data_IF_225708912824
#
_entry.id   IF_225708912824
#
_cell.length_a   1.000
_cell.length_b   1.000
_cell.length_c   1.000
_cell.angle_alpha   90.00
_cell.angle_beta   90.00
_cell.angle_gamma   90.00
#
_symmetry.space_group_name_H-M   'P 1'
#
loop_
_entity.id
_entity.type
_entity.pdbx_description
1 polymer ?
#
# COMPACT_ATOMS: atom_id res chain seq x y z
N UNK A 1 23.09 10.04 -17.21
CA UNK A 1 21.85 9.30 -16.52
C UNK A 1 21.51 7.97 -16.91
N UNK A 2 21.56 7.06 -16.41
CA UNK A 2 21.22 6.34 -16.78
C UNK A 2 19.86 5.60 -16.17
N UNK A 3 18.86 4.96 -17.17
CA UNK A 3 17.49 5.08 -16.85
C UNK A 3 17.68 3.40 -16.69
N UNK A 4 17.23 2.51 -16.04
CA UNK A 4 16.99 0.99 -15.93
C UNK A 4 15.62 0.70 -16.44
N UNK A 5 15.19 -0.42 -17.08
CA UNK A 5 13.80 -0.97 -17.69
C UNK A 5 12.51 -0.46 -16.65
N UNK A 6 13.01 -0.67 -15.22
CA UNK A 6 11.70 -0.20 -14.41
C UNK A 6 11.62 0.63 -13.91
N UNK A 7 12.04 1.66 -14.95
CA UNK A 7 11.98 2.88 -14.99
C UNK A 7 12.54 4.10 -13.77
N UNK A 8 13.19 3.39 -13.05
CA UNK A 8 14.48 3.80 -11.88
C UNK A 8 15.15 4.16 -12.82
N UNK A 9 16.05 6.00 -12.12
CA UNK A 9 16.87 6.34 -12.51
C UNK A 9 18.13 6.26 -11.60
N UNK A 10 19.19 6.03 -12.25
CA UNK A 10 20.61 6.23 -11.61
C UNK A 10 21.22 7.27 -11.87
N UNK A 11 21.42 8.34 -10.97
CA UNK A 11 22.56 9.14 -10.55
C UNK A 11 23.88 8.74 -10.11
N UNK A 12 24.84 8.91 -10.81
CA UNK A 12 26.41 8.65 -10.83
C UNK A 12 27.03 10.00 -10.31
N UNK A 13 27.67 10.01 -9.61
CA UNK A 13 28.34 11.18 -8.95
C UNK A 13 29.76 11.05 -10.49
N UNK A 14 29.81 12.48 -10.98
CA UNK A 14 31.20 12.86 -11.55
C UNK A 14 32.59 12.29 -11.06
N UNK A 15 33.26 11.42 -11.76
CA UNK A 15 34.76 11.22 -11.49
C UNK A 15 35.27 12.26 -11.09
N UNK A 16 35.36 13.50 -11.47
CA UNK A 16 35.76 14.81 -11.60
C UNK A 16 35.48 15.68 -10.28
N UNK A 17 33.87 15.29 -9.84
CA UNK A 17 33.15 16.07 -8.80
C UNK A 17 33.95 15.80 -7.76
N UNK A 18 34.40 14.08 -7.39
CA UNK A 18 34.69 13.02 -6.30
C UNK A 18 36.10 13.56 -5.97
N UNK A 19 37.37 14.06 -6.77
CA UNK A 19 38.34 14.30 -6.65
C UNK A 19 38.97 14.82 -5.30
N UNK A 20 37.92 16.42 -5.60
CA UNK A 20 38.15 17.23 -4.13
C UNK A 20 37.56 17.38 -2.94
N UNK A 21 36.43 16.30 -3.32
CA UNK A 21 35.47 16.11 -2.61
C UNK A 21 36.08 15.87 -0.44
N UNK A 22 35.75 16.40 0.26
CA UNK A 22 36.58 16.40 1.64
C UNK A 22 35.69 15.39 2.31
N UNK A 23 34.34 15.14 1.68
CA UNK A 23 34.07 13.47 2.56
C UNK A 23 34.36 12.30 2.09
N UNK A 24 35.82 12.37 0.86
CA UNK A 24 35.69 11.01 0.18
C UNK A 24 36.95 10.27 1.08
N UNK A 25 36.51 9.05 1.44
CA UNK A 25 37.53 7.74 2.28
C UNK A 25 36.59 7.82 3.73
N UNK A 26 35.71 9.00 4.29
CA UNK A 26 34.52 8.95 5.18
C UNK A 26 33.43 8.89 5.43
N UNK A 27 32.94 9.38 4.49
CA UNK A 27 31.13 9.34 4.91
C UNK A 27 30.76 8.73 3.50
N UNK A 28 31.25 9.12 2.17
CA UNK A 28 31.48 8.31 0.71
C UNK A 28 32.80 7.68 1.05
N UNK A 29 32.45 6.35 0.91
CA UNK A 29 33.43 4.73 0.94
C UNK A 29 33.47 4.57 -0.70
N UNK A 30 32.39 5.04 -1.18
CA UNK A 30 32.59 4.01 -2.20
C UNK A 30 33.25 4.95 -3.64
N UNK A 31 34.04 3.88 -4.18
CA UNK A 31 35.38 5.22 -5.44
C UNK A 31 34.03 5.98 -6.49
N UNK A 32 33.30 5.16 -6.77
CA UNK A 32 31.96 5.91 -7.08
C UNK A 32 30.49 5.56 -6.96
N UNK A 33 29.99 7.03 -5.73
CA UNK A 33 28.95 7.14 -4.91
C UNK A 33 27.66 7.08 -6.25
N UNK A 34 27.13 6.42 -6.15
CA UNK A 34 25.53 6.35 -6.98
C UNK A 34 24.29 5.86 -5.98
N UNK A 35 23.14 6.78 -6.45
CA UNK A 35 22.29 6.76 -5.96
C UNK A 35 20.82 6.35 -6.75
N UNK A 36 20.25 5.10 -6.88
CA UNK A 36 18.91 4.94 -7.62
C UNK A 36 17.81 5.20 -6.86
N UNK A 37 17.24 6.45 -7.84
CA UNK A 37 15.67 6.74 -7.56
C UNK A 37 14.58 6.29 -8.64
N UNK A 38 13.40 5.88 -8.22
CA UNK A 38 12.57 5.65 -8.86
C UNK A 38 12.16 7.01 -9.62
N UNK A 39 12.16 6.96 -11.20
CA UNK A 39 11.82 8.58 -11.94
C UNK A 39 10.75 8.57 -11.31
N UNK A 40 10.29 10.41 -11.30
CA UNK A 40 9.59 10.72 -11.14
C UNK A 40 8.52 11.14 -11.91
N UNK A 41 7.03 10.13 -11.10
CA UNK A 41 6.00 10.02 -12.31
C UNK A 41 4.75 10.93 -11.77
N UNK A 42 4.12 11.33 -12.53
CA UNK A 42 3.09 12.33 -12.51
C UNK A 42 2.09 11.61 -11.04
N UNK A 43 2.38 10.31 -11.06
CA UNK A 43 1.33 9.87 -9.81
C UNK A 43 1.90 9.98 -8.95
N UNK A 44 2.92 10.44 -8.54
CA UNK A 44 3.89 10.21 -7.24
C UNK A 44 4.07 11.69 -7.03
N UNK A 45 3.69 12.60 -7.89
CA UNK A 45 3.87 13.60 -7.75
C UNK A 45 1.83 14.59 -7.19
N UNK A 46 1.14 13.75 -7.65
CA UNK A 46 0.12 13.65 -7.12
C UNK A 46 -0.16 13.48 -6.27
N UNK A 47 0.25 12.21 -5.94
CA UNK A 47 0.09 11.56 -3.99
C UNK A 47 0.60 12.64 -3.33
N UNK A 48 1.82 12.96 -4.10
CA UNK A 48 3.19 14.04 -2.76
C UNK A 48 1.69 15.82 -2.53
N UNK A 49 1.13 16.10 -3.67
CA UNK A 49 0.10 17.36 -3.60
C UNK A 49 -0.98 16.32 -2.79
N UNK A 50 -1.61 15.31 -2.89
CA UNK A 50 -2.52 14.89 -1.99
C UNK A 50 -2.47 14.59 -0.80
N UNK A 51 -1.35 14.36 -0.31
CA UNK A 51 -0.91 14.23 0.75
C UNK A 51 -0.57 15.07 1.94
N UNK A 52 -0.57 16.32 1.33
CA UNK A 52 -0.49 17.32 2.38
C UNK A 52 -1.74 18.74 2.44
N UNK A 53 -3.02 17.55 1.87
CA UNK A 53 -4.14 18.17 2.28
C UNK A 53 -4.70 17.71 3.62
N UNK A 54 -5.87 18.52 4.07
CA UNK A 54 -5.94 17.78 5.41
C UNK A 54 -6.99 17.00 5.71
N UNK A 55 -7.78 16.23 4.58
CA UNK A 55 -7.83 15.11 4.12
C UNK A 55 -7.84 14.00 4.06
N UNK A 56 -6.39 13.73 3.53
CA UNK A 56 -5.09 13.12 3.69
C UNK A 56 -5.13 12.64 4.36
N UNK A 57 -4.41 14.19 5.49
CA UNK A 57 -3.73 13.95 6.96
C UNK A 57 -4.93 12.90 7.79
N UNK A 58 -6.60 13.61 7.92
CA UNK A 58 -7.37 12.75 8.61
C UNK A 58 -7.98 11.78 8.33
N UNK A 59 -7.08 11.35 6.96
CA UNK A 59 -7.28 10.02 6.58
C UNK A 59 -6.59 9.18 7.06
N UNK A 60 -4.82 9.07 6.91
CA UNK A 60 -4.06 8.83 8.03
C UNK A 60 -4.09 8.58 9.40
N UNK A 61 -4.48 9.61 10.11
CA UNK A 61 -4.45 9.46 11.12
C UNK A 61 -5.91 8.82 11.90
N UNK A 62 -7.15 8.56 11.08
CA UNK A 62 -7.74 7.11 11.17
C UNK A 62 -7.37 5.80 10.70
N UNK A 63 -6.38 5.95 9.84
CA UNK A 63 -6.04 4.21 9.11
C UNK A 63 -5.23 3.98 10.68
N UNK A 64 -4.24 4.96 10.99
CA UNK A 64 -3.79 4.11 12.19
C UNK A 64 -4.25 3.52 13.38
N UNK A 65 -5.19 3.89 13.70
CA UNK A 65 -6.11 3.59 14.81
C UNK A 65 -6.87 2.18 14.54
N UNK A 66 -7.43 2.12 13.09
CA UNK A 66 -8.17 1.27 12.48
C UNK A 66 -7.19 0.15 12.04
N UNK A 67 -6.08 0.38 11.44
CA UNK A 67 -5.75 -0.99 11.10
C UNK A 67 -5.09 -1.50 12.30
N UNK A 68 -4.52 -1.35 12.95
CA UNK A 68 -4.06 -1.48 14.81
C UNK A 68 -5.41 -2.34 15.39
N UNK A 69 -6.61 -1.95 15.29
CA UNK A 69 -7.83 -2.09 15.47
C UNK A 69 -8.25 -3.86 14.81
N UNK A 70 -7.99 -3.71 13.68
CA UNK A 70 -8.36 -5.04 13.10
C UNK A 70 -7.24 -6.14 13.02
N UNK A 71 -5.61 -5.48 13.13
CA UNK A 71 -4.60 -6.55 13.25
C UNK A 71 -5.02 -7.43 14.92
N UNK A 72 -5.14 -6.64 16.08
CA UNK A 72 -5.80 -6.88 17.19
C UNK A 72 -6.47 -7.77 17.21
N UNK A 73 -7.87 -7.65 17.20
CA UNK A 73 -9.16 -8.84 16.62
C UNK A 73 -8.22 -9.81 15.67
N UNK A 74 -7.96 -9.55 14.42
CA UNK A 74 -7.27 -10.97 13.66
C UNK A 74 -6.60 -11.87 14.67
N UNK A 75 -5.48 -11.28 15.71
CA UNK A 75 -4.34 -12.23 16.34
C UNK A 75 -5.68 -12.61 17.50
N UNK A 76 -6.74 -12.31 17.91
CA UNK A 76 -7.09 -12.39 18.89
C UNK A 76 -8.47 -13.53 19.03
N UNK A 77 -9.56 -12.56 18.04
CA UNK A 77 -10.66 -13.36 17.45
C UNK A 77 -10.43 -14.42 16.88
N UNK A 78 -9.65 -14.31 15.40
CA UNK A 78 -9.28 -14.93 14.19
C UNK A 78 -8.03 -16.21 14.21
N UNK A 79 -7.55 -15.91 15.32
CA UNK A 79 -6.76 -17.33 15.78
C UNK A 79 -4.81 -16.57 15.10
N UNK A 80 -5.24 -15.41 14.58
CA UNK A 80 -4.08 -15.26 13.82
C UNK A 80 -2.39 -14.87 14.62
N UNK A 81 -2.76 -15.12 15.88
CA UNK A 81 -1.45 -14.86 16.49
C UNK A 81 -0.13 -16.27 16.76
N UNK A 82 -0.45 -17.04 15.84
CA UNK A 82 -0.02 -18.30 15.67
C UNK A 82 -0.02 -19.05 14.35
N UNK A 83 0.76 -19.38 13.46
CA UNK A 83 0.51 -20.13 12.40
C UNK A 83 0.47 -21.08 12.62
N UNK A 84 -1.24 -21.79 12.31
CA UNK A 84 -1.35 -23.54 12.86
C UNK A 84 -0.85 -24.67 11.79
N UNK A 85 -0.87 -24.09 10.56
CA UNK A 85 -0.51 -24.33 9.38
C UNK A 85 1.18 -24.32 9.34
N UNK A 86 1.93 -25.13 8.84
CA UNK A 86 3.41 -25.54 8.61
C UNK A 86 3.77 -25.33 6.86
N UNK A 87 4.51 -23.73 6.18
CA UNK A 87 4.47 -24.08 4.71
C UNK A 87 3.88 -22.38 4.53
N UNK A 88 4.80 -22.01 3.51
CA UNK A 88 4.09 -20.59 2.90
C UNK A 88 2.96 -20.46 2.68
N UNK A 89 2.31 -21.47 1.58
CA UNK A 89 1.09 -21.64 1.02
C UNK A 89 0.09 -21.82 1.94
N UNK A 90 0.24 -23.02 2.63
CA UNK A 90 -0.94 -23.10 3.62
C UNK A 90 -0.99 -21.73 4.68
N UNK A 91 -0.07 -20.89 5.09
CA UNK A 91 0.24 -19.90 5.80
C UNK A 91 -0.43 -18.81 5.66
N UNK A 92 -0.06 -18.82 4.16
CA UNK A 92 -0.64 -17.87 3.13
C UNK A 92 -2.22 -18.16 3.05
N UNK A 93 -3.08 -19.38 2.86
CA UNK A 93 -3.99 -19.57 3.08
C UNK A 93 -5.06 -19.33 4.22
N UNK A 94 -4.31 -19.70 5.11
CA UNK A 94 -4.69 -19.21 6.62
C UNK A 94 -5.28 -17.86 6.65
N UNK A 95 -4.08 -17.08 6.23
CA UNK A 95 -4.42 -15.85 6.66
C UNK A 95 -5.41 -14.99 5.37
N UNK A 96 -5.36 -15.70 4.55
CA UNK A 96 -6.52 -15.32 2.99
C UNK A 96 -7.61 -15.50 3.94
N UNK A 97 -8.14 -16.94 4.43
CA UNK A 97 -9.86 -17.02 5.05
C UNK A 97 -9.49 -16.06 6.02
N UNK A 98 -8.76 -16.35 6.70
CA UNK A 98 -9.46 -15.14 7.91
C UNK A 98 -9.53 -13.74 7.79
N UNK A 99 -8.57 -13.17 6.66
CA UNK A 99 -9.43 -12.04 6.44
C UNK A 99 -10.74 -11.86 5.31
N UNK A 100 -10.31 -12.89 4.40
CA UNK A 100 -11.95 -12.75 3.97
C UNK A 100 -13.18 -12.96 5.09
N UNK A 101 -13.11 -13.45 5.68
CA UNK A 101 -13.99 -13.79 7.15
C UNK A 101 -14.17 -12.56 7.92
N UNK A 102 -13.07 -11.29 7.90
CA UNK A 102 -13.58 -10.62 8.33
C UNK A 102 -13.79 -9.31 7.74
N UNK A 103 -13.79 -9.23 6.10
CA UNK A 103 -13.99 -8.74 5.27
C UNK A 103 -15.53 -8.82 4.94
N UNK A 104 -16.48 -9.86 4.88
CA UNK A 104 -17.67 -10.58 4.75
C UNK A 104 -18.00 -10.09 6.35
N UNK A 105 -17.71 -10.22 7.66
CA UNK A 105 -17.96 -9.63 9.13
C UNK A 105 -18.96 -7.87 8.85
N UNK A 106 -17.47 -7.56 8.04
CA UNK A 106 -17.53 -6.01 7.73
C UNK A 106 -18.71 -5.74 6.85
N UNK A 107 -18.98 -6.20 5.57
CA UNK A 107 -19.99 -6.19 5.12
C UNK A 107 -21.16 -6.55 5.68
N UNK A 108 -21.56 -7.30 6.25
CA UNK A 108 -22.99 -7.62 6.95
C UNK A 108 -23.26 -6.68 7.95
N UNK A 109 -22.30 -6.05 8.84
CA UNK A 109 -23.10 -4.85 9.70
C UNK A 109 -22.91 -3.60 9.00
N UNK A 110 -22.26 -3.21 7.87
CA UNK A 110 -22.44 -2.02 7.09
C UNK A 110 -23.88 -2.36 6.37
N UNK A 111 -24.41 -3.57 6.14
CA UNK A 111 -25.58 -3.46 5.37
C UNK A 111 -26.88 -3.36 6.93
N UNK A 112 -26.59 -3.87 8.18
CA UNK A 112 -27.36 -3.93 9.16
C UNK A 112 -27.34 -2.16 9.48
N UNK A 113 -26.20 -1.45 9.41
CA UNK A 113 -26.24 -0.23 10.14
C UNK A 113 -26.79 0.94 8.90
N UNK A 114 -27.44 0.48 7.56
CA UNK A 114 -28.26 1.10 6.47
C UNK A 114 -29.53 1.19 7.33
N UNK A 115 -29.97 2.71 7.63
CA UNK A 115 -31.54 3.13 7.91
C UNK A 115 -32.13 2.30 7.13
N UNK A 116 -33.85 1.69 7.59
CA UNK A 116 -34.60 0.68 6.56
C UNK A 116 -35.35 1.69 5.83
N UNK A 117 -34.49 2.50 4.83
CA UNK A 117 -35.26 3.25 3.60
C UNK A 117 -36.61 2.67 3.19
N UNK A 118 -37.87 3.09 3.62
CA UNK A 118 -39.04 2.27 2.89
C UNK A 118 -38.82 2.24 1.70
N UNK A 119 -38.86 1.61 0.60
CA UNK A 119 -38.27 1.80 -0.96
C UNK A 119 -37.19 0.55 -1.51
N UNK A 120 -38.08 -0.48 -1.18
CA UNK A 120 -37.32 -1.40 -2.52
C UNK A 120 -37.60 -0.77 -3.66
N UNK A 121 -35.92 -1.41 -4.71
CA UNK A 121 -35.54 -0.88 -6.14
C UNK A 121 -34.91 0.21 -6.03
N UNK A 122 -33.31 -0.29 -5.99
CA UNK A 122 -32.34 0.44 -7.03
C UNK A 122 -31.13 -0.25 -6.11
N UNK A 123 -31.63 -1.38 -6.96
CA UNK A 123 -30.33 -2.36 -5.75
C UNK A 123 -29.32 -2.43 -6.57
N UNK A 124 -29.05 -2.13 -7.64
CA UNK A 124 -27.59 -2.41 -8.53
C UNK A 124 -26.54 -1.50 -8.87
N UNK A 125 -26.86 -0.13 -9.24
CA UNK A 125 -26.06 0.79 -9.69
C UNK A 125 -24.99 1.48 -8.33
N UNK A 126 -25.27 1.46 -7.18
CA UNK A 126 -24.40 2.07 -6.46
C UNK A 126 -23.21 1.26 -5.71
N UNK A 127 -23.27 0.00 -5.80
CA UNK A 127 -22.37 -1.34 -5.38
C UNK A 127 -20.98 -1.08 -6.23
N UNK A 128 -21.35 -1.18 -7.64
CA UNK A 128 -19.94 -1.22 -8.95
C UNK A 128 -19.32 0.45 -8.63
N UNK A 129 -19.82 1.64 -8.17
CA UNK A 129 -19.46 2.66 -7.96
C UNK A 129 -18.44 2.93 -7.20
N UNK A 130 -18.43 2.14 -6.15
CA UNK A 130 -17.66 2.50 -4.85
C UNK A 130 -16.57 1.34 -4.82
N UNK A 131 -17.06 0.27 -5.31
CA UNK A 131 -16.10 -1.45 -5.05
C UNK A 131 -15.24 -1.06 -6.25
N UNK A 132 -15.72 -1.22 -7.64
CA UNK A 132 -14.80 -0.62 -8.72
C UNK A 132 -13.68 0.27 -8.91
N UNK A 133 -14.09 1.68 -8.06
CA UNK A 133 -13.63 2.90 -7.54
C UNK A 133 -12.30 2.72 -6.50
N UNK A 134 -12.60 1.43 -5.87
CA UNK A 134 -11.17 1.25 -4.88
C UNK A 134 -10.49 -0.18 -5.90
N UNK A 135 -11.39 -1.44 -6.76
CA UNK A 135 -10.42 -2.19 -7.28
C UNK A 135 -9.61 -1.64 -8.52
N UNK A 136 -10.32 -0.03 -9.19
CA UNK A 136 -9.51 0.50 -10.60
C UNK A 136 -8.45 1.09 -9.92
N UNK A 137 -8.31 1.25 -8.34
CA UNK A 137 -6.62 1.76 -8.79
C UNK A 137 -6.34 0.81 -8.01
N UNK A 138 -6.25 -0.49 -7.48
CA UNK A 138 -5.64 -1.55 -7.20
C UNK A 138 -5.01 -2.21 -8.46
N UNK A 139 -5.72 -2.10 -9.51
CA UNK A 139 -5.73 -2.93 -10.68
C UNK A 139 -4.55 -1.99 -11.35
N UNK A 140 -4.17 -0.91 -11.61
CA UNK A 140 -3.38 0.03 -12.30
C UNK A 140 -2.22 -0.43 -11.36
N UNK A 141 -2.11 -0.78 -10.19
CA UNK A 141 -1.41 -0.51 -9.03
C UNK A 141 -0.48 -1.75 -8.42
N UNK A 142 -1.83 -2.33 -8.85
CA UNK A 142 -0.91 -4.03 -8.17
C UNK A 142 -0.36 -4.86 -9.28
N UNK A 143 -0.66 -4.75 -10.33
CA UNK A 143 -0.05 -6.12 -11.62
C UNK A 143 1.89 -5.64 -11.03
N UNK A 144 2.18 -4.55 -9.95
CA UNK A 144 3.91 -4.09 -10.36
C UNK A 144 4.10 -4.34 -8.46
N UNK A 145 3.38 -5.10 -7.46
CA UNK A 145 3.91 -5.43 -6.22
C UNK A 145 3.47 -6.61 -5.88
N UNK A 146 3.88 -7.98 -7.08
CA UNK A 146 3.90 -9.43 -6.23
C UNK A 146 4.75 -9.94 -7.50
N UNK A 147 5.78 -9.72 -7.93
CA UNK A 147 6.76 -10.06 -8.13
C UNK A 147 7.98 -10.01 -7.04
N UNK A 148 8.53 -11.32 -6.80
CA UNK A 148 9.81 -11.35 -5.75
C UNK A 148 10.88 -10.75 -6.08
#
# INVERSE_FOLDING_TARGET
>A
MEVYRNGSVLYRASRTACKGCPHRGTLCKAKRPSIVRKAKTELMDWVERYLVTERARDSIKKRASWAETVFAEMKVVHGLNRATLRGRDKVQIQVLLAMAVHNIKQLVESVKRRPQSAGSQCFLHSFTTRFMSTIRFTTEFGVLAFEF
#
